data_IF_820962258734
#
_entry.id   IF_820962258734
#
_cell.length_a   1.000
_cell.length_b   1.000
_cell.length_c   1.000
_cell.angle_alpha   90.00
_cell.angle_beta   90.00
_cell.angle_gamma   90.00
#
_symmetry.space_group_name_H-M   'P 1'
#
loop_
_entity.id
_entity.type
_entity.pdbx_description
1 polymer ?
#
# COMPACT_ATOMS: atom_id res chain seq x y z
N UNK A 1 -24.42 -43.77 -35.65
CA UNK A 1 -23.12 -42.63 -35.05
C UNK A 1 -24.04 -41.92 -34.57
N UNK A 2 -23.61 -41.95 -32.91
CA UNK A 2 -24.20 -41.15 -31.48
C UNK A 2 -23.98 -39.60 -31.51
N UNK A 3 -24.21 -38.85 -31.35
CA UNK A 3 -23.82 -37.05 -31.31
C UNK A 3 -23.27 -36.88 -30.00
N UNK A 4 -22.31 -37.29 -29.39
CA UNK A 4 -22.53 -36.72 -27.69
C UNK A 4 -22.21 -35.39 -27.53
N UNK A 5 -23.15 -34.79 -26.89
CA UNK A 5 -23.18 -33.40 -26.67
C UNK A 5 -22.80 -33.53 -25.43
N UNK A 6 -20.90 -32.52 -25.92
CA UNK A 6 -20.28 -31.70 -24.70
C UNK A 6 -21.57 -31.16 -24.10
N UNK A 7 -21.45 -31.25 -22.94
CA UNK A 7 -22.47 -30.72 -21.68
C UNK A 7 -21.12 -30.21 -21.41
N UNK A 8 -21.01 -28.80 -21.49
CA UNK A 8 -20.38 -27.86 -20.82
C UNK A 8 -21.31 -27.49 -19.50
N UNK A 9 -20.17 -27.98 -19.04
CA UNK A 9 -20.03 -28.22 -17.14
C UNK A 9 -20.19 -26.52 -16.95
N UNK A 10 -21.38 -25.87 -16.63
CA UNK A 10 -21.20 -24.31 -16.53
C UNK A 10 -20.76 -24.69 -15.08
N UNK A 11 -19.50 -23.20 -14.62
CA UNK A 11 -19.05 -23.59 -13.34
C UNK A 11 -19.85 -23.20 -12.37
N UNK A 12 -19.53 -23.72 -11.24
CA UNK A 12 -20.63 -23.62 -9.95
C UNK A 12 -20.58 -22.29 -9.78
N UNK A 13 -21.62 -21.79 -9.25
CA UNK A 13 -21.45 -20.22 -9.27
C UNK A 13 -21.45 -20.27 -7.42
N UNK A 14 -20.54 -20.18 -7.27
CA UNK A 14 -20.22 -19.98 -5.55
C UNK A 14 -21.14 -18.55 -4.72
N UNK A 15 -21.49 -18.87 -3.89
CA UNK A 15 -22.48 -18.09 -2.92
C UNK A 15 -21.91 -17.63 -1.65
N UNK A 16 -21.90 -16.64 -1.26
CA UNK A 16 -21.12 -16.50 0.15
C UNK A 16 -22.13 -14.71 0.45
N UNK A 17 -23.17 -15.13 1.89
CA UNK A 17 -23.63 -14.17 2.40
C UNK A 17 -24.89 -13.05 1.26
N UNK A 18 -25.22 -14.09 0.35
CA UNK A 18 -26.14 -13.87 -0.94
C UNK A 18 -25.62 -13.36 -1.96
N UNK A 19 -23.81 -13.03 -1.81
CA UNK A 19 -23.67 -12.61 -3.47
C UNK A 19 -22.97 -13.78 -3.95
N UNK A 20 -22.82 -13.76 -5.18
CA UNK A 20 -22.14 -14.65 -6.11
C UNK A 20 -20.44 -13.85 -5.74
N UNK A 21 -19.57 -15.05 -5.77
CA UNK A 21 -18.12 -14.75 -5.84
C UNK A 21 -17.47 -15.54 -6.21
N UNK A 22 -16.32 -15.19 -7.48
CA UNK A 22 -15.70 -15.50 -8.27
C UNK A 22 -14.39 -16.37 -7.43
N UNK A 23 -14.11 -17.72 -8.13
CA UNK A 23 -13.29 -18.75 -6.92
C UNK A 23 -11.89 -18.09 -6.60
N UNK A 24 -11.61 -17.06 -7.20
CA UNK A 24 -10.25 -16.40 -7.00
C UNK A 24 -10.25 -15.47 -5.82
N UNK A 25 -11.66 -15.07 -5.58
CA UNK A 25 -11.92 -13.78 -4.25
C UNK A 25 -12.33 -15.02 -3.23
N UNK A 26 -12.94 -16.38 -3.33
CA UNK A 26 -13.91 -16.79 -2.37
C UNK A 26 -12.70 -17.18 -0.84
N UNK A 27 -11.47 -16.86 -0.92
CA UNK A 27 -10.75 -17.20 0.58
C UNK A 27 -10.79 -15.52 1.02
N UNK A 28 -11.00 -14.85 0.43
CA UNK A 28 -11.07 -13.31 0.97
C UNK A 28 -12.50 -12.78 0.96
N UNK A 29 -13.61 -13.30 0.29
CA UNK A 29 -14.53 -13.30 0.93
C UNK A 29 -15.40 -13.67 1.86
N UNK A 30 -15.13 -15.02 1.90
CA UNK A 30 -14.85 -16.11 3.45
C UNK A 30 -14.33 -15.24 4.40
N UNK A 31 -13.19 -14.65 4.69
CA UNK A 31 -12.66 -14.30 5.89
C UNK A 31 -13.21 -12.51 6.35
N UNK A 32 -13.80 -12.16 5.27
CA UNK A 32 -14.71 -10.36 5.36
C UNK A 32 -15.18 -10.94 6.33
N UNK A 33 -16.95 -11.94 6.17
CA UNK A 33 -18.37 -12.36 6.58
C UNK A 33 -17.76 -13.04 7.66
N UNK A 34 -16.25 -13.91 8.17
CA UNK A 34 -16.24 -14.02 9.46
C UNK A 34 -15.56 -13.19 9.98
N UNK A 35 -14.93 -12.03 10.02
CA UNK A 35 -14.28 -11.12 10.74
C UNK A 35 -14.66 -10.30 11.05
N UNK A 36 -15.63 -9.68 9.91
CA UNK A 36 -16.86 -8.09 9.54
C UNK A 36 -17.98 -8.98 9.20
N UNK A 37 -18.16 -9.77 10.28
CA UNK A 37 -19.96 -10.12 10.02
C UNK A 37 -20.97 -8.82 9.19
N UNK A 38 -20.89 -8.23 9.79
CA UNK A 38 -21.83 -6.85 9.60
C UNK A 38 -21.46 -5.76 7.94
N UNK A 39 -20.25 -6.18 7.47
CA UNK A 39 -19.77 -5.89 6.27
C UNK A 39 -21.19 -5.32 5.29
N UNK A 40 -22.13 -6.68 5.25
CA UNK A 40 -22.89 -6.60 4.19
C UNK A 40 -24.52 -6.54 4.67
N UNK A 41 -24.88 -6.60 6.23
CA UNK A 41 -26.41 -6.77 6.56
C UNK A 41 -27.44 -5.93 6.42
N UNK A 42 -26.82 -4.59 5.87
CA UNK A 42 -27.52 -3.67 5.76
C UNK A 42 -27.89 -2.91 3.86
N UNK A 43 -27.31 -4.31 3.04
CA UNK A 43 -27.03 -3.88 1.56
C UNK A 43 -28.21 -4.54 0.97
N UNK A 44 -29.00 -3.59 0.89
CA UNK A 44 -30.24 -3.59 -0.17
C UNK A 44 -30.18 -3.78 -1.57
N UNK A 45 -29.29 -4.08 -2.18
CA UNK A 45 -28.92 -4.47 -3.79
C UNK A 45 -29.50 -5.48 -3.91
N UNK A 46 -30.70 -5.02 -5.08
CA UNK A 46 -31.36 -6.78 -5.39
C UNK A 46 -30.72 -7.09 -6.81
N UNK A 47 -30.04 -6.57 -7.34
CA UNK A 47 -29.32 -7.05 -8.28
C UNK A 47 -28.27 -7.64 -8.72
N UNK A 48 -27.82 -8.65 -9.53
CA UNK A 48 -26.86 -9.62 -9.20
C UNK A 48 -25.89 -9.19 -9.59
N UNK A 49 -25.86 -8.48 -11.09
CA UNK A 49 -24.82 -8.29 -11.80
C UNK A 49 -24.02 -6.89 -10.64
N UNK A 50 -24.90 -5.84 -9.73
CA UNK A 50 -24.26 -4.91 -9.23
C UNK A 50 -24.02 -5.60 -7.76
N UNK A 51 -24.19 -6.65 -7.00
CA UNK A 51 -23.66 -7.38 -6.14
C UNK A 51 -22.63 -7.62 -6.51
N UNK A 52 -22.28 -8.43 -7.35
CA UNK A 52 -20.91 -9.07 -8.18
C UNK A 52 -19.93 -7.66 -8.21
N UNK A 53 -20.43 -6.73 -8.86
CA UNK A 53 -19.81 -5.37 -8.96
C UNK A 53 -19.12 -4.80 -7.74
N UNK A 54 -20.15 -4.76 -6.86
CA UNK A 54 -19.88 -4.45 -5.43
C UNK A 54 -18.98 -5.35 -4.88
N UNK A 55 -18.82 -6.50 -4.70
CA UNK A 55 -17.98 -7.17 -4.39
C UNK A 55 -16.48 -7.70 -5.06
N UNK A 56 -16.81 -6.98 -6.06
CA UNK A 56 -15.38 -6.83 -6.65
C UNK A 56 -14.70 -5.95 -6.20
N UNK A 57 -15.42 -4.82 -6.28
CA UNK A 57 -14.69 -3.37 -5.62
C UNK A 57 -14.00 -3.30 -4.34
N UNK A 58 -15.48 -4.52 -2.93
CA UNK A 58 -15.12 -4.69 -2.41
C UNK A 58 -13.54 -5.49 -2.08
N UNK A 59 -13.29 -6.43 -2.81
CA UNK A 59 -12.29 -7.14 -2.53
C UNK A 59 -10.99 -6.42 -2.84
N UNK A 60 -10.85 -5.43 -4.35
CA UNK A 60 -10.07 -4.88 -4.92
C UNK A 60 -9.70 -3.92 -3.76
N UNK A 61 -10.49 -3.14 -3.05
CA UNK A 61 -9.92 -2.02 -2.08
C UNK A 61 -8.93 -2.81 -0.58
N UNK A 62 -9.48 -4.18 -0.15
CA UNK A 62 -9.09 -4.66 0.72
C UNK A 62 -7.73 -5.29 0.02
N UNK A 63 -7.62 -5.64 -1.38
CA UNK A 63 -6.49 -6.16 -1.87
C UNK A 63 -5.14 -4.66 -1.44
N UNK A 64 -5.87 -3.42 -2.50
CA UNK A 64 -5.09 -2.62 -2.01
C UNK A 64 -4.33 -1.84 -0.85
N UNK A 65 -5.21 -2.48 0.62
CA UNK A 65 -4.89 -1.37 1.70
C UNK A 65 -4.76 -2.58 2.79
N UNK A 66 -4.45 -3.82 2.48
CA UNK A 66 -3.76 -4.53 3.14
C UNK A 66 -2.57 -5.40 2.78
N UNK A 67 -3.08 -5.85 1.54
CA UNK A 67 -1.96 -6.79 0.51
C UNK A 67 -0.75 -5.94 -0.36
N UNK A 68 -1.15 -4.61 -0.51
CA UNK A 68 -0.05 -3.69 -1.10
C UNK A 68 0.81 -3.66 -0.18
N UNK A 69 2.36 -3.31 -0.52
CA UNK A 69 3.33 -2.60 0.66
C UNK A 69 3.38 -0.86 1.27
N UNK A 70 3.07 -0.97 1.99
CA UNK A 70 2.76 0.96 2.30
C UNK A 70 3.74 1.92 1.14
N UNK A 71 5.01 1.70 0.99
CA UNK A 71 5.76 2.58 -0.37
C UNK A 71 5.05 2.03 -1.43
N UNK A 72 4.36 1.65 -1.29
CA UNK A 72 3.70 1.24 -2.77
C UNK A 72 2.29 1.84 -2.89
N UNK A 73 1.98 2.14 -2.13
CA UNK A 73 0.54 2.70 -2.02
C UNK A 73 0.69 4.54 -2.53
N UNK A 74 -0.58 4.59 -3.73
CA UNK A 74 0.11 6.10 -3.77
C UNK A 74 -1.20 6.84 -3.58
N UNK A 75 -0.76 7.96 -3.77
CA UNK A 75 -2.02 9.30 -3.07
C UNK A 75 -3.57 8.67 -4.16
N UNK A 76 -3.43 8.44 -5.40
CA UNK A 76 -4.35 8.39 -6.18
C UNK A 76 -5.45 6.89 -5.51
N UNK A 77 -4.60 6.08 -5.36
CA UNK A 77 -4.73 4.81 -4.76
C UNK A 77 -5.60 5.01 -3.34
N UNK A 78 -5.06 5.67 -2.34
CA UNK A 78 -6.04 6.27 -1.37
C UNK A 78 -7.03 6.96 -1.55
N UNK A 79 -7.17 7.76 -2.37
CA UNK A 79 -8.56 8.49 -2.85
C UNK A 79 -9.47 7.66 -3.46
N UNK A 80 -8.96 7.43 -4.27
CA UNK A 80 -10.13 6.10 -4.74
C UNK A 80 -10.44 4.78 -3.94
N UNK A 81 -10.00 4.79 -2.97
CA UNK A 81 -10.33 3.49 -1.70
C UNK A 81 -11.50 4.25 -1.07
N UNK A 82 -11.17 5.83 -0.64
CA UNK A 82 -12.17 6.66 -0.23
C UNK A 82 -13.69 6.55 -0.80
N UNK A 83 -13.21 6.73 -2.42
CA UNK A 83 -14.21 7.68 -3.27
C UNK A 83 -15.25 5.65 -3.23
N UNK A 84 -14.72 4.79 -3.18
CA UNK A 84 -14.97 3.43 -3.57
C UNK A 84 -15.68 2.85 -2.39
N UNK A 85 -15.12 2.99 -1.44
CA UNK A 85 -16.05 2.59 -0.15
C UNK A 85 -16.76 3.84 0.37
N UNK A 86 -17.18 5.34 -0.02
CA UNK A 86 -18.59 5.89 0.30
C UNK A 86 -19.40 5.36 -0.80
N UNK A 87 -19.40 4.93 -2.00
CA UNK A 87 -20.22 4.30 -3.10
C UNK A 87 -20.97 2.89 -2.22
N UNK A 88 -19.98 2.09 -1.33
CA UNK A 88 -20.36 1.03 -0.93
C UNK A 88 -21.30 1.13 0.37
N UNK A 89 -20.60 2.00 0.72
CA UNK A 89 -21.39 2.74 2.06
C UNK A 89 -23.06 3.13 1.70
N UNK A 90 -23.26 3.92 1.42
CA UNK A 90 -24.13 4.06 -0.23
C UNK A 90 -25.10 3.11 -0.09
N UNK A 91 -24.63 1.81 -0.78
CA UNK A 91 -24.99 1.00 -1.20
C UNK A 91 -25.52 -0.05 0.30
N UNK A 92 -25.47 0.34 1.17
CA UNK A 92 -26.04 -0.08 2.51
C UNK A 92 -24.88 -1.31 2.80
N UNK A 93 -23.36 -1.00 2.67
CA UNK A 93 -22.33 -1.72 3.02
C UNK A 93 -21.65 -0.82 4.58
N UNK A 94 -21.40 -2.03 5.17
CA UNK A 94 -21.34 -1.40 6.90
C UNK A 94 -19.78 -1.48 7.22
N UNK A 95 -18.80 -0.53 6.55
CA UNK A 95 -17.40 -0.64 6.33
C UNK A 95 -16.57 0.18 7.35
N UNK A 96 -16.38 0.92 8.37
CA UNK A 96 -16.16 1.37 9.43
C UNK A 96 -14.84 0.75 9.45
N UNK A 97 -14.36 -0.55 9.81
CA UNK A 97 -13.35 -0.88 9.89
C UNK A 97 -12.26 -0.58 8.70
N UNK A 98 -12.62 -0.81 7.35
CA UNK A 98 -12.04 -0.57 6.51
C UNK A 98 -11.86 1.02 6.03
N UNK A 99 -12.43 1.71 6.28
CA UNK A 99 -12.38 3.64 6.58
C UNK A 99 -11.76 3.88 7.54
N UNK A 100 -11.45 3.15 8.55
CA UNK A 100 -10.38 3.48 9.78
C UNK A 100 -9.36 2.71 9.25
N UNK A 101 -9.10 1.69 8.38
CA UNK A 101 -7.88 1.37 7.76
C UNK A 101 -7.23 2.31 6.76
N UNK A 102 -8.07 3.14 5.90
CA UNK A 102 -7.43 4.23 4.80
C UNK A 102 -7.03 5.33 6.17
N UNK A 103 -7.38 5.77 7.14
CA UNK A 103 -7.33 6.80 7.99
C UNK A 103 -5.90 5.83 8.70
N UNK A 104 -5.81 5.23 9.07
CA UNK A 104 -4.33 4.25 9.45
C UNK A 104 -3.33 4.51 8.45
N UNK A 105 -3.45 3.96 7.11
CA UNK A 105 -2.78 4.12 6.00
C UNK A 105 -1.65 5.60 5.69
N UNK A 106 -2.98 6.07 5.74
CA UNK A 106 -2.93 7.53 5.67
C UNK A 106 -1.79 8.53 6.54
N UNK A 107 -2.35 8.14 7.70
CA UNK A 107 -1.13 8.71 8.96
C UNK A 107 0.16 7.87 8.93
N UNK A 108 0.23 6.65 8.39
CA UNK A 108 1.59 5.67 8.32
C UNK A 108 2.47 6.46 7.47
N UNK A 109 2.00 6.33 6.24
CA UNK A 109 2.46 6.92 4.95
C UNK A 109 2.96 8.73 4.89
N UNK A 110 2.09 9.21 5.92
CA UNK A 110 3.08 10.58 5.98
C UNK A 110 3.82 10.77 6.95
N UNK A 111 3.85 9.92 8.43
CA UNK A 111 4.83 9.82 9.10
C UNK A 111 6.26 8.90 8.31
N UNK A 112 5.84 8.08 7.34
CA UNK A 112 7.11 7.57 6.37
C UNK A 112 7.69 8.73 5.34
N UNK A 113 7.10 9.42 4.84
CA UNK A 113 7.71 10.53 3.86
C UNK A 113 8.41 11.50 4.53
N UNK A 114 7.91 12.24 5.83
CA UNK A 114 8.79 12.82 6.52
C UNK A 114 9.71 12.43 7.25
N UNK A 115 10.12 11.01 7.98
CA UNK A 115 11.01 10.47 8.24
C UNK A 115 12.19 10.16 6.84
N UNK A 116 11.49 10.38 5.84
CA UNK A 116 12.11 10.19 4.87
C UNK A 116 12.87 11.43 4.17
N UNK A 117 11.89 12.76 4.33
CA UNK A 117 12.49 14.22 4.08
C UNK A 117 13.97 14.35 5.20
N UNK A 118 13.92 13.87 6.71
CA UNK A 118 14.36 14.31 7.69
C UNK A 118 16.32 13.44 7.14
N UNK A 119 16.01 12.07 7.36
CA UNK A 119 17.22 11.31 6.38
C UNK A 119 17.57 12.03 5.38
N UNK A 120 16.99 12.21 4.22
CA UNK A 120 17.66 13.19 2.95
C UNK A 120 18.74 14.18 3.80
N UNK A 121 17.93 15.03 4.77
CA UNK A 121 19.06 16.03 5.45
C UNK A 121 20.13 15.63 6.18
N UNK A 122 19.83 14.83 6.44
CA UNK A 122 20.74 13.96 7.73
C UNK A 122 22.14 13.86 7.19
N UNK A 123 21.93 13.56 5.72
CA UNK A 123 22.71 12.65 4.87
C UNK A 123 23.62 13.71 4.05
N UNK A 124 22.59 14.93 3.45
CA UNK A 124 23.10 16.01 3.34
C UNK A 124 24.39 16.58 4.30
N UNK A 125 24.06 16.62 5.63
CA UNK A 125 25.09 17.61 6.38
C UNK A 125 25.86 16.70 6.68
N UNK A 126 26.02 15.24 6.66
CA UNK A 126 27.05 14.28 7.12
C UNK A 126 28.26 14.01 5.69
N UNK A 127 27.63 14.96 4.51
CA UNK A 127 28.11 14.89 3.54
C UNK A 127 29.05 15.96 3.69
N UNK A 128 28.54 17.29 3.86
CA UNK A 128 29.17 18.62 4.04
C UNK A 128 30.33 18.60 5.39
N UNK A 129 30.14 17.72 6.58
CA UNK A 129 31.14 17.49 7.56
C UNK A 129 32.71 16.55 6.80
N UNK A 130 31.88 15.44 5.69
CA UNK A 130 32.89 14.77 5.62
C UNK A 130 33.95 15.33 4.59
N UNK A 131 33.19 16.20 4.05
CA UNK A 131 34.43 17.07 2.74
C UNK A 131 35.15 17.81 3.68
N UNK A 132 34.67 18.80 4.69
CA UNK A 132 35.20 19.85 5.53
C UNK A 132 36.43 18.66 5.79
N UNK A 133 36.20 17.80 6.97
CA UNK A 133 36.88 17.33 7.85
C UNK A 133 38.11 16.57 6.55
N UNK A 134 37.84 16.38 5.49
CA UNK A 134 38.52 16.14 4.01
C UNK A 134 40.00 16.98 3.76
N UNK A 135 39.28 18.17 3.80
CA UNK A 135 39.73 19.59 3.34
C UNK A 135 40.62 20.33 4.57
N UNK A 136 40.40 19.69 5.81
CA UNK A 136 41.07 20.31 6.96
C UNK A 136 42.71 19.00 7.08
N UNK A 137 42.25 17.66 6.70
CA UNK A 137 43.38 16.51 7.20
C UNK A 137 44.24 17.11 5.41
N UNK A 138 43.56 17.77 4.61
CA UNK A 138 44.50 17.49 3.37
C UNK A 138 45.41 18.91 4.21
N UNK A 139 45.05 19.95 4.72
CA UNK A 139 45.97 20.67 5.06
C UNK A 139 46.91 20.69 6.28
N UNK A 140 46.74 19.80 7.12
CA UNK A 140 47.38 18.87 7.86
C UNK A 140 48.76 18.02 7.10
N UNK A 141 48.12 17.44 6.15
CA UNK A 141 49.24 16.26 5.76
C UNK A 141 50.11 17.17 4.75
N UNK A 142 49.63 18.24 4.35
CA UNK A 142 50.61 19.26 3.90
C UNK A 142 51.76 20.23 4.79
N UNK A 143 51.08 20.35 5.82
CA UNK A 143 52.07 21.09 6.58
C UNK A 143 53.12 20.16 7.24
N UNK A 144 52.44 18.97 7.71
CA UNK A 144 53.33 17.89 7.95
C UNK A 144 54.92 17.53 6.72
N UNK A 145 54.16 17.92 5.57
CA UNK A 145 55.62 17.35 4.58
C UNK A 145 56.32 18.83 4.33
N UNK A 146 56.09 20.02 4.76
CA UNK A 146 57.09 20.86 4.71
C UNK A 146 57.92 20.80 5.60
N UNK A 147 59.02 20.68 4.23
CA UNK A 147 60.46 20.73 5.36
C UNK A 147 60.99 21.98 6.64
N UNK A 148 61.33 21.88 7.47
CA UNK A 148 62.07 22.86 8.13
C UNK A 148 62.85 23.91 7.65
N UNK A 149 62.79 24.66 7.78
CA UNK A 149 63.88 25.96 6.81
C UNK A 149 65.24 25.97 7.66
N UNK A 150 65.37 25.47 8.82
CA UNK A 150 66.77 25.47 8.72
C UNK A 150 67.93 23.77 8.39
N UNK A 151 66.99 23.22 7.72
CA UNK A 151 67.72 21.93 7.00
C UNK A 151 68.42 22.43 5.72
N UNK A 152 68.22 23.68 5.19
CA UNK A 152 69.26 24.16 3.83
C UNK A 152 70.40 25.00 4.48
N UNK A 153 71.36 24.23 5.11
CA UNK A 153 72.83 24.82 5.22
C UNK A 153 73.45 23.83 5.07
N UNK A 154 74.16 23.81 4.01
CA UNK A 154 75.60 22.67 4.36
C UNK A 154 76.42 22.59 2.84
#
# INVERSE_FOLDING_TARGET
>A
MGNQILQVQRPRKIRINGFIVDPSQLKLAKWIFQTYPETAENVKVQNQKLKNTYMKLLCGNIKTLYHTPLRKITEDELSKACKDLSDLTQAGFTLDWLESKVDKISSEKKSYEERIVELKQEVKQLKLTVSDLKGQRKKEEAKLKKRPSWIQVG
#
